data_IF_780899951506
#
_entry.id   IF_780899951506
#
_cell.length_a   1.000
_cell.length_b   1.000
_cell.length_c   1.000
_cell.angle_alpha   90.00
_cell.angle_beta   90.00
_cell.angle_gamma   90.00
#
_symmetry.space_group_name_H-M   'P 1'
#
loop_
_entity.id
_entity.type
_entity.pdbx_description
1 polymer ?
#
# COMPACT_ATOMS: atom_id res chain seq x y z
N UNK A 1 4.72 13.88 -0.31
CA UNK A 1 3.46 13.48 0.60
C UNK A 1 3.06 14.89 0.76
N UNK A 2 2.16 15.50 0.48
CA UNK A 2 2.01 16.68 0.51
C UNK A 2 0.96 16.79 2.51
N UNK A 3 1.04 17.93 3.29
CA UNK A 3 1.07 17.73 4.30
C UNK A 3 -0.49 17.67 4.75
N UNK A 4 -1.45 17.27 5.37
CA UNK A 4 -3.10 17.05 5.97
C UNK A 4 -3.60 18.31 5.25
N UNK A 5 -3.04 19.39 6.10
CA UNK A 5 -3.39 20.56 6.29
C UNK A 5 -3.19 21.39 5.08
N UNK A 6 -2.71 21.06 4.25
CA UNK A 6 -2.32 22.29 2.47
C UNK A 6 -3.37 21.56 2.17
N UNK A 7 -3.80 19.94 2.15
CA UNK A 7 -4.93 19.69 1.49
C UNK A 7 -6.07 19.98 1.89
N UNK A 8 -6.75 20.07 3.08
CA UNK A 8 -7.82 20.60 3.34
C UNK A 8 -8.18 22.26 2.93
N UNK A 9 -6.88 22.93 3.15
CA UNK A 9 -6.93 24.30 2.85
C UNK A 9 -7.34 24.53 1.08
N UNK A 10 -6.85 23.44 -0.18
CA UNK A 10 -6.86 23.24 -0.72
C UNK A 10 -8.73 23.16 -1.08
N UNK A 11 -9.02 22.09 -0.50
CA UNK A 11 -10.95 21.57 -0.83
C UNK A 11 -11.60 22.60 0.26
N UNK A 12 -11.10 23.76 0.89
CA UNK A 12 -11.83 24.72 1.66
C UNK A 12 -12.59 25.32 0.56
N UNK A 13 -14.32 25.17 0.81
CA UNK A 13 -14.92 26.36 -0.35
C UNK A 13 -15.79 25.77 -1.51
N UNK A 14 -15.76 23.88 -1.49
CA UNK A 14 -16.25 23.02 -1.61
C UNK A 14 -17.22 22.63 -0.96
N UNK A 15 -18.84 22.47 -1.93
CA UNK A 15 -20.15 22.46 -1.21
C UNK A 15 -20.30 20.63 -1.04
N UNK A 16 -19.55 19.86 -1.70
CA UNK A 16 -19.59 18.70 -1.59
C UNK A 16 -18.40 18.32 -2.18
N UNK A 17 -17.66 17.34 -1.14
CA UNK A 17 -16.94 16.37 -1.53
C UNK A 17 -17.15 14.69 -1.03
N UNK A 18 -16.61 14.18 -1.49
CA UNK A 18 -16.71 12.49 -1.33
C UNK A 18 -15.16 11.75 -1.40
N UNK A 19 -15.00 11.12 -0.50
CA UNK A 19 -13.95 10.47 -0.14
C UNK A 19 -13.97 9.34 -0.92
N UNK A 20 -12.70 8.67 -1.52
CA UNK A 20 -12.08 7.39 -2.23
C UNK A 20 -11.41 6.84 -0.52
N UNK A 21 -11.35 6.07 -0.28
CA UNK A 21 -10.53 5.00 0.76
C UNK A 21 -9.73 4.21 -0.18
N UNK A 22 -8.67 4.42 -0.79
CA UNK A 22 -7.57 3.61 -1.83
C UNK A 22 -7.26 2.40 -1.05
N UNK A 23 -7.38 2.16 0.33
CA UNK A 23 -6.64 0.73 0.88
C UNK A 23 -5.05 1.12 1.01
N UNK A 24 -5.08 1.97 1.15
CA UNK A 24 -2.64 2.69 1.25
C UNK A 24 -2.56 1.89 0.13
N UNK A 25 -3.07 1.32 -0.86
CA UNK A 25 -2.18 0.74 -1.64
C UNK A 25 -1.87 -0.98 -1.86
N UNK A 26 -2.14 -1.20 -0.22
CA UNK A 26 -2.07 -2.36 -0.15
C UNK A 26 -2.87 -3.47 -0.85
N UNK A 27 -2.29 -4.60 -1.06
CA UNK A 27 -2.69 -6.08 -2.20
C UNK A 27 -2.67 -5.67 -3.47
N UNK A 28 -2.71 -4.14 -4.11
CA UNK A 28 -3.34 -3.73 -5.21
C UNK A 28 -2.21 -3.29 -5.95
N UNK A 29 -0.95 -2.87 -5.45
CA UNK A 29 0.47 -2.35 -6.56
C UNK A 29 1.24 -3.80 -6.25
N UNK A 30 1.54 -4.02 -7.83
CA UNK A 30 2.83 -4.79 -7.56
C UNK A 30 4.11 -4.71 -7.74
N UNK A 31 4.94 -5.49 -6.61
CA UNK A 31 6.23 -5.33 -6.23
C UNK A 31 7.08 -5.74 -7.52
N UNK A 32 8.10 -4.76 -7.96
CA UNK A 32 9.17 -4.83 -8.87
C UNK A 32 9.45 -6.19 -8.84
N UNK A 33 9.21 -7.02 -10.30
CA UNK A 33 9.95 -8.12 -9.95
C UNK A 33 11.08 -8.45 -9.54
N UNK A 34 12.18 -7.73 -9.23
CA UNK A 34 13.74 -7.97 -8.67
C UNK A 34 13.41 -8.11 -6.91
N UNK A 35 12.35 -7.33 -6.71
CA UNK A 35 12.23 -7.22 -5.23
C UNK A 35 11.26 -8.48 -4.86
N UNK A 36 10.44 -8.67 -5.54
CA UNK A 36 9.54 -10.43 -4.88
C UNK A 36 10.01 -11.17 -4.17
N UNK A 37 11.28 -11.52 -4.39
CA UNK A 37 12.24 -12.51 -3.59
C UNK A 37 12.53 -12.11 -2.38
N UNK A 38 12.74 -10.62 -2.05
CA UNK A 38 13.14 -9.95 -0.91
C UNK A 38 11.43 -9.78 0.06
N UNK A 39 10.91 -10.69 -0.55
CA UNK A 39 9.49 -10.47 0.09
C UNK A 39 9.06 -11.91 0.43
N UNK A 40 9.90 -12.64 0.76
CA UNK A 40 9.95 -14.50 1.05
C UNK A 40 9.37 -14.62 2.46
N UNK A 41 8.51 -15.01 2.72
CA UNK A 41 8.11 -15.83 4.26
C UNK A 41 7.82 -17.36 4.11
N UNK A 42 7.65 -17.83 5.34
CA UNK A 42 7.34 -19.03 6.04
C UNK A 42 6.27 -19.28 6.89
N UNK A 43 4.75 -19.98 6.64
CA UNK A 43 4.02 -20.19 7.46
C UNK A 43 4.19 -21.28 8.59
N UNK A 44 4.06 -21.10 9.54
CA UNK A 44 4.41 -22.15 10.27
C UNK A 44 3.10 -23.34 10.24
N UNK A 45 3.67 -24.36 10.18
CA UNK A 45 3.12 -25.75 9.52
C UNK A 45 3.05 -26.49 8.33
N UNK A 46 3.58 -25.23 7.25
CA UNK A 46 4.25 -25.69 6.06
C UNK A 46 5.44 -25.60 5.59
N UNK A 47 5.64 -26.50 4.49
CA UNK A 47 7.03 -26.94 4.02
C UNK A 47 7.93 -25.89 2.96
N UNK A 48 6.68 -24.89 2.63
CA UNK A 48 7.20 -24.21 2.04
C UNK A 48 7.39 -22.27 2.35
N UNK A 49 8.15 -22.03 0.88
CA UNK A 49 8.37 -20.45 1.11
C UNK A 49 7.60 -19.97 0.13
N UNK A 50 6.83 -18.78 0.40
CA UNK A 50 6.16 -18.09 -0.02
C UNK A 50 6.51 -16.53 -0.12
N UNK A 51 6.66 -16.16 -1.23
CA UNK A 51 6.86 -14.55 -2.09
C UNK A 51 5.57 -13.82 -2.22
N UNK A 52 5.60 -12.42 -1.91
CA UNK A 52 4.35 -11.62 -2.27
C UNK A 52 4.58 -11.15 -3.27
N UNK A 53 3.73 -11.11 -4.62
CA UNK A 53 3.45 -10.28 -5.66
C UNK A 53 2.93 -8.99 -6.01
N UNK A 54 2.41 -8.71 -4.50
CA UNK A 54 1.83 -7.62 -4.31
C UNK A 54 1.90 -6.86 -2.91
N UNK A 55 1.82 -5.89 -3.19
CA UNK A 55 2.82 -5.08 -1.76
C UNK A 55 2.07 -5.69 -0.21
N UNK A 56 2.53 -6.27 0.99
CA UNK A 56 2.16 -6.57 1.63
C UNK A 56 1.65 -5.45 2.72
N UNK A 57 0.68 -5.88 3.41
CA UNK A 57 0.66 -4.66 4.69
C UNK A 57 1.85 -4.09 5.34
N UNK A 58 2.24 -4.84 5.60
CA UNK A 58 3.62 -4.51 6.21
C UNK A 58 5.13 -4.14 5.30
N UNK A 59 4.77 -3.99 3.82
CA UNK A 59 5.81 -3.33 3.12
C UNK A 59 5.78 -1.71 3.20
N UNK A 60 6.83 -1.14 3.01
CA UNK A 60 6.64 0.50 2.82
C UNK A 60 7.04 0.65 1.35
N UNK A 61 6.31 1.45 0.81
CA UNK A 61 6.60 2.18 -0.37
C UNK A 61 7.97 3.42 -0.69
N UNK A 62 8.48 3.00 0.64
CA UNK A 62 9.49 4.18 0.33
C UNK A 62 10.62 3.73 -0.96
#
# INVERSE_FOLDING_TARGET
MPIAETMIDAAAGNEIMSLLDGYSGYNQIYIAANDVSKTAFRCPGALGVYEWVMMPFLASLT
#
